data_IF_991055274519
#
_entry.id   IF_991055274519
#
_cell.length_a   1.000
_cell.length_b   1.000
_cell.length_c   1.000
_cell.angle_alpha   90.00
_cell.angle_beta   90.00
_cell.angle_gamma   90.00
#
_symmetry.space_group_name_H-M   'P 1'
#
loop_
_entity.id
_entity.type
_entity.pdbx_description
1 polymer ?
#
# COMPACT_ATOMS: atom_id res chain seq x y z
N UNK A 1 2.41 33.70 0.69
CA UNK A 1 2.29 33.63 2.04
C UNK A 1 4.14 34.02 2.24
N UNK A 2 4.50 35.00 3.15
CA UNK A 2 5.70 35.16 3.27
C UNK A 2 6.84 33.52 3.70
N UNK A 3 6.18 33.31 4.93
CA UNK A 3 6.39 31.92 4.93
C UNK A 3 5.43 30.57 5.16
N UNK A 4 5.73 30.29 4.05
CA UNK A 4 4.92 28.91 3.84
C UNK A 4 4.74 27.93 4.28
N UNK A 5 5.96 27.29 5.06
CA UNK A 5 6.14 26.21 5.93
C UNK A 5 5.81 26.55 7.24
N UNK A 6 5.38 27.43 7.63
CA UNK A 6 5.46 27.83 8.71
C UNK A 6 3.80 27.95 9.40
N UNK A 7 3.21 28.82 8.42
CA UNK A 7 1.67 29.03 8.03
C UNK A 7 1.01 27.65 7.81
N UNK A 8 1.62 26.44 7.05
CA UNK A 8 1.23 25.07 6.74
C UNK A 8 1.38 24.22 8.31
N UNK A 9 2.74 24.67 9.38
CA UNK A 9 2.19 24.33 10.17
C UNK A 9 1.15 24.47 11.08
N UNK A 10 1.40 26.10 11.67
CA UNK A 10 0.04 26.56 12.20
C UNK A 10 -1.28 25.99 11.57
N UNK A 11 -1.56 26.36 10.55
CA UNK A 11 -2.80 25.75 9.57
C UNK A 11 -3.18 23.95 10.14
N UNK A 12 -2.41 23.32 10.12
CA UNK A 12 -2.14 21.29 10.40
C UNK A 12 -2.59 21.60 11.77
N UNK A 13 -1.35 22.10 13.07
CA UNK A 13 -1.88 21.86 14.23
C UNK A 13 -3.34 22.42 14.66
N UNK A 14 -3.62 23.84 13.98
CA UNK A 14 -4.84 23.94 14.45
C UNK A 14 -6.32 22.79 14.31
N UNK A 15 -5.85 22.63 13.62
CA UNK A 15 -6.79 21.24 12.74
C UNK A 15 -6.61 19.21 13.86
N UNK A 16 -5.78 20.13 14.18
CA UNK A 16 -5.42 18.35 15.27
C UNK A 16 -6.42 18.19 16.20
N UNK A 17 -6.96 16.44 15.74
CA UNK A 17 -8.25 16.04 15.98
C UNK A 17 -9.21 15.62 14.76
N UNK A 18 -9.28 16.95 14.03
CA UNK A 18 -9.90 16.72 13.07
C UNK A 18 -9.06 16.05 11.85
N UNK A 19 -9.00 15.09 11.69
CA UNK A 19 -8.71 13.75 10.58
C UNK A 19 -9.19 14.39 9.26
N UNK A 20 -10.24 14.53 8.48
CA UNK A 20 -10.24 14.68 7.43
C UNK A 20 -9.68 16.12 7.41
N UNK A 21 -9.31 16.82 8.01
CA UNK A 21 -8.49 18.39 7.66
C UNK A 21 -6.99 18.52 7.70
N UNK A 22 -6.76 17.65 8.54
CA UNK A 22 -5.55 17.09 8.51
C UNK A 22 -5.11 16.72 7.18
N UNK A 23 -6.19 15.53 6.80
CA UNK A 23 -5.58 14.92 5.31
C UNK A 23 -5.66 15.59 4.48
N UNK A 24 -6.91 16.67 4.20
CA UNK A 24 -6.78 17.65 3.11
C UNK A 24 -5.55 18.51 2.79
N UNK A 25 -5.12 19.41 4.38
CA UNK A 25 -4.33 20.20 4.17
C UNK A 25 -3.04 19.72 4.18
N UNK A 26 -2.28 18.14 4.17
CA UNK A 26 -1.49 17.91 4.11
C UNK A 26 -1.50 17.34 2.65
N UNK A 27 -2.14 17.35 1.69
CA UNK A 27 -2.90 17.09 0.59
C UNK A 27 -2.58 18.52 -0.25
N UNK A 28 -2.89 19.15 0.10
CA UNK A 28 -2.89 20.71 -0.30
C UNK A 28 -1.35 21.65 -0.16
N UNK A 29 -0.65 20.47 0.63
CA UNK A 29 0.68 20.61 1.15
C UNK A 29 1.78 20.13 0.21
N UNK A 30 1.30 19.24 -0.33
CA UNK A 30 1.93 18.17 -1.23
C UNK A 30 1.35 18.71 -2.54
N UNK A 31 0.47 19.22 -2.84
CA UNK A 31 0.55 19.77 -4.24
C UNK A 31 1.01 21.20 -3.95
N UNK A 32 1.41 21.83 -2.85
CA UNK A 32 2.20 22.91 -3.23
C UNK A 32 3.81 22.73 -3.05
N UNK A 33 4.29 21.48 -3.67
CA UNK A 33 5.41 21.47 -3.74
C UNK A 33 6.18 21.49 -1.65
N UNK A 34 4.91 21.34 -0.86
CA UNK A 34 5.74 21.59 0.55
C UNK A 34 6.14 19.84 0.75
N UNK A 35 7.36 19.51 1.17
CA UNK A 35 7.79 18.32 1.91
C UNK A 35 7.18 18.12 2.99
N UNK A 36 6.91 16.76 3.50
CA UNK A 36 5.77 16.50 4.91
C UNK A 36 6.71 15.07 5.49
N UNK A 37 7.41 15.10 6.28
CA UNK A 37 8.87 14.44 7.04
C UNK A 37 7.80 13.48 7.59
N UNK A 38 7.86 12.18 8.28
CA UNK A 38 7.57 11.44 8.77
C UNK A 38 7.15 11.23 10.46
N UNK A 39 6.36 11.10 11.20
CA UNK A 39 6.46 11.47 12.49
C UNK A 39 7.72 10.75 13.26
N UNK A 40 8.08 10.49 13.83
CA UNK A 40 9.65 10.16 14.95
C UNK A 40 9.44 10.52 16.24
N UNK A 41 9.38 9.34 17.15
CA UNK A 41 9.58 9.56 18.71
C UNK A 41 10.70 10.12 19.27
N UNK A 42 11.51 10.24 18.57
CA UNK A 42 13.22 11.15 18.74
C UNK A 42 12.52 12.90 18.51
N UNK A 43 11.96 13.20 17.05
CA UNK A 43 11.82 14.19 16.41
C UNK A 43 10.99 15.02 16.30
N UNK A 44 9.70 14.34 16.12
CA UNK A 44 8.35 14.85 16.10
C UNK A 44 7.92 15.51 17.55
N UNK A 45 7.21 16.66 17.50
CA UNK A 45 6.84 17.70 18.70
C UNK A 45 5.16 17.49 19.04
N UNK A 46 4.83 18.07 20.07
CA UNK A 46 2.75 18.21 20.30
C UNK A 46 2.50 19.24 18.58
N UNK A 47 2.94 20.15 18.25
CA UNK A 47 2.33 20.70 16.52
C UNK A 47 3.54 20.38 16.15
N UNK A 48 2.59 20.56 14.81
CA UNK A 48 3.70 20.29 13.33
C UNK A 48 5.09 21.09 13.36
N UNK A 49 6.22 21.04 13.20
CA UNK A 49 7.28 22.00 13.08
C UNK A 49 7.84 21.69 11.77
N UNK A 50 9.04 23.00 11.53
CA UNK A 50 9.74 23.31 10.02
C UNK A 50 11.04 22.36 10.58
N UNK A 51 11.57 21.57 10.02
CA UNK A 51 12.94 20.95 10.06
C UNK A 51 13.11 20.84 8.79
N UNK A 52 14.15 21.60 8.37
CA UNK A 52 15.23 21.39 7.23
C UNK A 52 14.23 21.74 6.33
N UNK A 53 13.65 22.39 6.17
CA UNK A 53 12.75 23.16 4.85
C UNK A 53 11.80 22.30 4.53
N UNK A 54 10.90 21.39 5.58
CA UNK A 54 10.31 20.67 5.66
C UNK A 54 9.29 20.85 6.65
N UNK A 55 7.66 20.12 6.61
CA UNK A 55 6.81 20.39 7.60
C UNK A 55 7.09 18.73 8.56
N UNK A 56 7.33 18.38 9.64
CA UNK A 56 7.43 17.21 10.60
C UNK A 56 6.37 16.67 10.91
N UNK A 57 5.75 15.71 10.90
CA UNK A 57 4.56 15.25 11.36
C UNK A 57 4.50 15.52 12.91
N UNK A 58 3.57 15.85 13.21
CA UNK A 58 2.79 15.87 14.73
C UNK A 58 2.51 14.74 15.11
N UNK A 59 3.12 13.90 16.92
CA UNK A 59 2.90 12.97 17.37
C UNK A 59 1.17 13.02 17.95
N UNK A 60 1.03 14.34 17.95
CA UNK A 60 -0.30 14.38 18.84
C UNK A 60 -1.42 14.60 17.62
N UNK A 61 -0.89 14.34 16.41
CA UNK A 61 -1.99 14.34 15.15
C UNK A 61 -1.95 13.04 14.98
N UNK A 62 -1.25 12.13 15.30
CA UNK A 62 -1.16 10.41 15.15
C UNK A 62 -2.89 10.03 16.26
N UNK A 63 -3.55 9.47 15.40
CA UNK A 63 -4.54 8.52 15.84
C UNK A 63 -4.26 7.77 17.33
N UNK A 64 -4.91 7.76 18.24
CA UNK A 64 -4.71 7.15 19.61
C UNK A 64 -3.06 7.47 20.53
N UNK A 65 -2.87 8.58 20.03
CA UNK A 65 -1.68 9.11 20.87
C UNK A 65 -2.24 10.60 21.60
N UNK A 66 -2.52 10.18 22.95
CA UNK A 66 -3.10 11.32 23.85
C UNK A 66 -1.95 12.16 23.93
N UNK A 67 -2.37 13.52 24.53
CA UNK A 67 -1.46 14.29 25.71
C UNK A 67 -0.54 13.90 26.14
N UNK A 68 -0.65 13.45 26.70
CA UNK A 68 0.19 12.39 28.12
C UNK A 68 0.97 12.48 27.68
N UNK A 69 0.94 11.01 26.38
CA UNK A 69 1.57 10.13 25.81
C UNK A 69 2.88 10.99 24.93
N UNK A 70 2.19 12.08 24.35
CA UNK A 70 3.59 13.33 24.04
C UNK A 70 3.78 14.20 24.79
N UNK A 71 3.35 14.58 25.66
CA UNK A 71 4.07 15.24 26.92
C UNK A 71 5.25 14.31 27.82
N UNK A 72 4.83 12.84 28.33
CA UNK A 72 6.24 11.69 28.69
C UNK A 72 7.48 11.29 27.27
N UNK A 73 7.09 10.91 26.21
CA UNK A 73 7.77 10.93 25.22
C UNK A 73 8.68 12.24 25.28
N UNK A 74 8.08 13.52 25.14
CA UNK A 74 8.95 14.49 25.52
C UNK A 74 10.32 14.77 26.30
N UNK A 75 9.56 14.04 27.57
CA UNK A 75 10.16 14.78 28.88
C UNK A 75 11.35 13.40 28.89
N UNK A 76 11.04 12.25 28.24
CA UNK A 76 11.83 11.29 28.49
C UNK A 76 12.94 11.25 27.99
N UNK A 77 12.83 11.95 26.20
CA UNK A 77 13.72 12.11 24.97
C UNK A 77 14.61 13.38 25.13
N UNK A 78 14.58 14.27 26.41
CA UNK A 78 15.51 15.13 26.82
C UNK A 78 16.53 14.63 27.05
N UNK A 79 16.49 13.97 28.07
CA UNK A 79 17.77 13.17 28.75
C UNK A 79 18.78 12.47 27.00
N UNK A 80 18.43 11.64 26.38
CA UNK A 80 18.83 10.70 25.40
C UNK A 80 17.71 10.64 24.84
N UNK A 81 17.90 10.69 23.10
CA UNK A 81 17.15 9.81 22.33
C UNK A 81 17.23 8.63 22.71
N UNK A 82 16.30 7.89 21.89
CA UNK A 82 15.03 6.91 22.19
C UNK A 82 16.39 5.88 21.15
N UNK A 83 16.60 4.48 21.70
CA UNK A 83 17.88 3.86 21.12
C UNK A 83 17.02 2.57 20.40
N UNK A 84 15.89 2.11 20.76
CA UNK A 84 15.10 0.84 20.74
C UNK A 84 13.45 0.78 21.04
N UNK A 85 12.82 -0.38 20.76
CA UNK A 85 11.50 -0.18 21.74
C UNK A 85 11.65 -0.51 23.00
N UNK A 86 12.51 -1.02 23.64
CA UNK A 86 12.73 -1.65 25.14
C UNK A 86 13.14 0.14 25.86
N UNK A 87 14.10 0.23 25.40
CA UNK A 87 14.30 1.66 25.75
C UNK A 87 13.24 2.79 25.58
N UNK A 88 12.66 2.85 24.76
CA UNK A 88 11.36 3.51 24.96
C UNK A 88 10.39 3.05 25.59
N UNK A 89 9.98 1.54 25.89
CA UNK A 89 8.65 1.37 26.93
C UNK A 89 9.45 1.48 28.47
N UNK A 90 10.62 1.30 28.91
CA UNK A 90 11.33 1.54 29.85
C UNK A 90 11.51 2.68 30.50
N UNK A 91 11.52 3.89 29.68
CA UNK A 91 11.76 5.17 29.96
C UNK A 91 10.22 6.13 29.63
N UNK A 92 9.36 5.96 29.04
CA UNK A 92 8.02 6.26 28.68
C UNK A 92 6.92 5.85 29.37
N UNK A 93 6.44 6.53 30.97
CA UNK A 93 5.42 5.92 31.77
C UNK A 93 4.24 5.01 31.05
N UNK A 94 3.78 3.43 31.27
CA UNK A 94 3.29 2.82 30.85
C UNK A 94 1.39 3.12 30.66
N UNK A 95 1.42 4.37 32.16
CA UNK A 95 -0.09 4.69 32.30
C UNK A 95 -0.05 5.48 30.96
N UNK A 96 0.55 6.17 30.43
CA UNK A 96 0.38 7.11 29.24
C UNK A 96 0.96 6.69 27.89
N UNK A 97 1.32 5.38 27.57
CA UNK A 97 1.97 4.59 26.46
C UNK A 97 1.25 3.44 26.63
N UNK A 98 0.45 3.04 26.55
CA UNK A 98 -0.48 1.71 26.42
C UNK A 98 -0.25 0.93 25.13
N UNK A 99 -0.91 -0.13 25.03
CA UNK A 99 -0.50 -1.41 23.85
C UNK A 99 -1.08 -0.57 22.97
N UNK A 100 -2.28 0.20 22.95
CA UNK A 100 -3.11 0.66 21.72
C UNK A 100 -2.20 2.02 21.06
N UNK A 101 -1.65 3.04 22.23
CA UNK A 101 -0.38 4.02 21.54
C UNK A 101 0.57 3.54 21.00
N UNK A 102 1.47 1.79 21.59
CA UNK A 102 2.52 1.72 20.70
C UNK A 102 2.10 1.29 19.19
N UNK A 103 0.73 0.88 19.52
CA UNK A 103 0.77 0.45 18.08
C UNK A 103 0.39 0.94 17.21
N UNK A 104 -0.24 2.35 17.56
CA UNK A 104 -0.38 3.30 16.47
C UNK A 104 0.65 3.65 16.23
N UNK A 105 2.14 4.10 17.19
CA UNK A 105 2.89 5.13 16.65
C UNK A 105 3.98 4.22 16.03
N UNK A 106 3.72 2.32 15.99
CA UNK A 106 4.32 1.92 15.19
C UNK A 106 3.76 1.67 13.46
N UNK A 107 2.37 1.76 14.11
CA UNK A 107 1.37 1.79 12.85
C UNK A 107 2.26 3.36 11.92
N UNK A 108 2.38 4.19 12.49
CA UNK A 108 2.37 5.83 11.57
C UNK A 108 3.74 5.85 11.28
N UNK A 109 4.92 4.93 12.08
CA UNK A 109 6.36 4.94 11.25
C UNK A 109 6.73 5.86 12.52
N UNK A 110 6.64 6.09 13.29
CA UNK A 110 7.23 6.88 14.49
C UNK A 110 8.27 6.19 14.85
N UNK A 111 8.42 5.21 14.66
CA UNK A 111 9.53 4.39 15.55
C UNK A 111 9.97 3.07 14.43
N UNK A 112 10.27 3.56 12.98
CA UNK A 112 11.21 2.96 12.14
C UNK A 112 12.50 3.83 11.57
N UNK A 113 13.20 4.64 12.75
CA UNK A 113 14.38 5.00 13.21
C UNK A 113 14.70 3.62 14.52
N UNK A 114 13.78 2.74 14.78
CA UNK A 114 14.88 1.87 15.31
C UNK A 114 15.65 0.94 14.62
N UNK A 115 15.51 0.35 12.96
CA UNK A 115 16.39 0.12 12.37
C UNK A 115 15.15 -1.40 12.19
N UNK A 116 14.43 -1.64 13.04
CA UNK A 116 13.46 -2.90 12.86
C UNK A 116 12.36 -2.56 11.84
N UNK A 117 11.72 -3.79 11.29
CA UNK A 117 10.15 -3.75 10.76
C UNK A 117 9.38 -3.10 11.32
N UNK A 118 8.16 -3.13 11.32
CA UNK A 118 6.89 -2.77 11.83
C UNK A 118 6.22 -4.22 12.49
N UNK A 119 6.48 -5.43 11.66
CA UNK A 119 5.88 -6.75 12.30
C UNK A 119 6.30 -6.96 13.30
N UNK A 120 7.58 -6.93 13.29
CA UNK A 120 8.99 -7.25 14.31
C UNK A 120 8.52 -6.35 15.69
N UNK A 121 8.61 -4.87 15.35
CA UNK A 121 8.31 -4.28 16.75
C UNK A 121 6.55 -4.45 17.34
N UNK A 122 6.08 -4.42 16.47
CA UNK A 122 4.25 -5.22 16.65
C UNK A 122 4.59 -6.23 17.23
N UNK A 123 5.05 -7.17 17.08
CA UNK A 123 5.52 -8.65 17.85
C UNK A 123 5.72 -8.52 18.99
N UNK A 124 7.16 -8.04 19.24
CA UNK A 124 7.36 -7.47 20.31
C UNK A 124 7.09 -6.56 21.69
N UNK A 125 6.13 -5.94 21.27
CA UNK A 125 4.91 -4.97 22.23
C UNK A 125 5.46 -5.68 23.59
N UNK A 126 4.55 -7.18 23.49
CA UNK A 126 4.29 -8.14 24.80
C UNK A 126 5.81 -8.37 25.66
N UNK A 127 6.53 -8.37 25.17
CA UNK A 127 7.79 -8.45 25.49
C UNK A 127 8.86 -7.28 25.97
N UNK A 128 8.17 -5.99 25.54
CA UNK A 128 8.54 -5.17 26.18
C UNK A 128 7.61 -4.63 27.27
N UNK A 129 6.83 -4.71 27.02
CA UNK A 129 5.93 -4.72 28.36
C UNK A 129 5.71 -5.53 29.41
N UNK A 130 6.27 -6.73 29.22
CA UNK A 130 6.14 -7.77 30.75
C UNK A 130 8.08 -7.53 31.17
N UNK A 131 8.91 -6.70 30.28
CA UNK A 131 10.12 -6.34 30.49
C UNK A 131 10.07 -5.27 31.71
N UNK A 132 9.51 -4.31 30.97
CA UNK A 132 8.95 -2.99 32.02
C UNK A 132 8.47 -3.39 33.49
N UNK A 133 7.76 -4.42 33.61
CA UNK A 133 6.81 -5.07 34.72
C UNK A 133 7.57 -5.89 35.24
N UNK A 134 8.70 -6.33 35.15
CA UNK A 134 9.10 -7.29 35.72
C UNK A 134 10.35 -6.52 36.69
N UNK A 135 10.55 -4.95 36.16
CA UNK A 135 11.75 -4.55 36.76
C UNK A 135 10.86 -3.09 38.04
N UNK A 136 9.46 -2.66 37.59
CA UNK A 136 9.08 -2.41 38.13
C UNK A 136 8.27 -2.83 39.55
N UNK A 137 8.35 -4.01 39.67
CA UNK A 137 8.19 -4.37 40.73
C UNK A 137 9.17 -5.02 42.07
N UNK A 138 10.37 -4.58 41.47
CA UNK A 138 11.65 -4.80 42.01
C UNK A 138 12.14 -3.61 42.94
N UNK A 139 11.04 -2.32 42.66
CA UNK A 139 11.38 -0.86 42.84
C UNK A 139 11.72 -1.10 44.71
N UNK A 140 10.79 -1.54 45.46
CA UNK A 140 11.08 -1.46 47.04
C UNK A 140 12.29 -2.17 47.13
N UNK A 141 13.53 -3.21 46.67
CA UNK A 141 14.21 -3.47 47.31
C UNK A 141 15.43 -3.22 46.13
N UNK A 142 15.54 -2.93 45.13
CA UNK A 142 16.81 -2.87 44.43
C UNK A 142 17.72 -1.34 43.88
N UNK A 143 17.32 -0.23 44.88
CA UNK A 143 18.77 0.21 44.66
C UNK A 143 20.29 0.48 44.59
N UNK A 144 20.52 -1.33 44.81
CA UNK A 144 21.52 -1.90 44.69
C UNK A 144 22.02 -2.30 43.41
N UNK A 145 21.24 -2.79 42.48
CA UNK A 145 21.34 -3.31 40.73
C UNK A 145 21.48 -3.32 39.96
N UNK A 146 21.26 -0.99 40.30
CA UNK A 146 21.19 -0.37 39.00
C UNK A 146 22.88 0.01 38.18
N UNK A 147 24.02 -1.36 38.27
CA UNK A 147 24.89 -1.39 36.97
C UNK A 147 23.93 -1.91 36.08
N UNK A 148 24.43 -0.77 34.95
CA UNK A 148 24.12 -0.91 33.65
C UNK A 148 24.29 -2.42 32.84
N UNK A 149 26.01 -3.13 33.66
CA UNK A 149 26.11 -4.48 33.09
C UNK A 149 25.06 -5.14 33.25
N UNK A 150 24.21 -5.44 34.47
CA UNK A 150 23.34 -6.64 34.28
C UNK A 150 21.80 -5.83 33.88
N UNK A 151 21.74 -5.19 32.96
CA UNK A 151 19.97 -5.34 31.95
C UNK A 151 20.68 -5.98 30.66
N UNK A 152 19.78 -7.76 31.15
CA UNK A 152 19.76 -8.24 29.65
C UNK A 152 18.58 -7.46 28.84
N UNK A 153 18.82 -6.68 27.95
CA UNK A 153 17.71 -6.24 26.80
C UNK A 153 17.11 -7.81 26.06
N UNK A 154 16.21 -7.16 26.31
CA UNK A 154 15.28 -8.23 25.91
C UNK A 154 15.54 -8.54 24.22
N UNK A 155 15.19 -9.25 22.91
CA UNK A 155 14.99 -10.01 22.13
C UNK A 155 14.04 -9.82 21.18
N UNK A 156 14.38 -9.01 20.03
CA UNK A 156 13.15 -8.83 19.22
C UNK A 156 12.77 -10.31 18.65
N UNK A 157 11.47 -10.62 18.59
CA UNK A 157 10.55 -11.45 17.94
C UNK A 157 10.43 -11.14 16.60
N UNK A 158 11.43 -11.64 16.00
CA UNK A 158 11.44 -11.50 14.67
C UNK A 158 10.85 -11.97 13.61
N UNK A 159 9.91 -11.06 13.22
CA UNK A 159 8.98 -11.99 12.01
C UNK A 159 8.86 -10.92 10.85
N UNK A 160 8.58 -11.52 9.44
CA UNK A 160 8.69 -11.21 7.95
C UNK A 160 7.49 -9.57 8.30
N UNK A 161 8.45 -8.68 7.71
CA UNK A 161 7.42 -7.55 7.36
C UNK A 161 5.53 -7.76 6.64
N UNK A 162 4.83 -6.90 7.23
CA UNK A 162 3.43 -7.47 6.80
C UNK A 162 3.67 -6.94 5.36
N UNK A 163 2.63 -7.23 4.56
CA UNK A 163 2.09 -6.95 3.12
C UNK A 163 2.34 -5.13 2.98
N UNK A 164 2.90 -4.91 2.30
CA UNK A 164 3.12 -3.66 1.82
C UNK A 164 0.95 -2.82 1.38
N UNK A 165 0.05 -3.53 1.55
CA UNK A 165 -0.77 -3.18 1.26
C UNK A 165 -1.46 -2.61 2.48
N UNK A 166 -1.34 -3.79 3.25
CA UNK A 166 -1.63 -3.67 5.23
C UNK A 166 -0.87 -2.58 5.50
N UNK A 167 0.54 -2.34 5.59
CA UNK A 167 0.94 -1.36 6.26
C UNK A 167 0.89 -0.23 5.45
N UNK A 168 0.39 0.39 4.17
CA UNK A 168 -0.23 1.45 3.86
C UNK A 168 -1.56 1.51 4.60
N UNK A 169 -2.45 0.62 4.63
CA UNK A 169 -3.51 0.83 5.58
C UNK A 169 -3.73 1.51 6.49
N UNK A 170 -2.81 0.83 7.48
CA UNK A 170 -2.67 1.43 8.79
C UNK A 170 -1.91 2.33 8.86
N UNK A 171 -1.19 2.95 8.04
CA UNK A 171 -0.83 4.19 7.65
C UNK A 171 -2.08 5.41 7.21
N UNK A 172 -2.50 4.78 6.56
CA UNK A 172 -4.07 5.38 6.40
C UNK A 172 -4.58 5.92 7.80
N UNK A 173 -5.06 4.72 8.28
CA UNK A 173 -5.53 4.43 9.44
C UNK A 173 -5.11 5.36 10.95
N UNK A 174 -4.14 5.56 10.91
CA UNK A 174 -3.34 6.27 11.86
C UNK A 174 -3.02 7.73 11.69
N UNK A 175 -2.35 8.18 10.50
CA UNK A 175 -1.90 9.68 10.01
C UNK A 175 -2.93 10.25 8.89
N UNK A 176 -4.44 9.25 8.88
CA UNK A 176 -5.65 10.03 7.58
C UNK A 176 -4.94 10.14 6.40
N UNK A 177 -3.44 9.40 5.82
CA UNK A 177 -3.09 9.34 4.47
C UNK A 177 -2.33 8.48 4.32
N UNK A 178 -2.09 8.07 3.15
CA UNK A 178 -0.93 7.35 2.72
C UNK A 178 0.80 8.21 3.06
N UNK A 179 1.37 7.65 3.78
CA UNK A 179 2.85 8.87 3.84
C UNK A 179 3.99 8.43 3.29
N UNK A 180 4.10 6.87 3.29
CA UNK A 180 5.56 6.31 2.74
C UNK A 180 5.09 6.04 1.08
N UNK A 181 4.12 5.06 0.95
CA UNK A 181 3.36 4.76 -0.88
C UNK A 181 2.20 5.38 -1.25
N UNK A 182 2.19 5.20 -2.54
CA UNK A 182 0.62 5.28 -2.88
C UNK A 182 0.03 3.49 -3.13
N UNK A 183 -1.11 3.07 -2.37
CA UNK A 183 -1.19 1.29 -2.92
C UNK A 183 -1.12 1.44 -3.94
N UNK A 184 -1.19 1.67 -4.94
CA UNK A 184 -1.46 1.47 -6.18
C UNK A 184 0.27 1.10 -6.78
N UNK A 185 1.36 1.63 -6.01
CA UNK A 185 2.58 1.62 -5.97
C UNK A 185 3.41 -0.07 -6.19
N UNK A 186 2.19 -0.94 -5.56
CA UNK A 186 2.41 -2.46 -5.44
C UNK A 186 2.08 -3.11 -6.86
N UNK A 187 0.86 -2.30 -7.88
CA UNK A 187 0.49 -2.75 -9.05
C UNK A 187 1.23 -1.92 -9.88
N UNK A 188 2.02 -0.90 -9.80
CA UNK A 188 3.16 -0.53 -11.14
C UNK A 188 3.31 -1.13 -12.37
N UNK A 189 3.69 -1.99 -11.99
CA UNK A 189 4.46 -3.11 -12.97
C UNK A 189 2.87 -3.87 -14.07
N UNK A 190 2.09 -4.25 -13.37
CA UNK A 190 0.70 -4.38 -13.74
C UNK A 190 -0.28 -3.44 -14.58
N UNK A 191 -0.40 -2.25 -13.90
CA UNK A 191 -0.91 -1.01 -14.56
C UNK A 191 -0.06 -0.63 -15.99
N UNK A 192 1.21 -0.78 -16.13
CA UNK A 192 1.94 -0.01 -17.07
C UNK A 192 1.80 -1.32 -18.40
N UNK A 193 1.76 -2.59 -17.90
CA UNK A 193 1.18 -3.86 -18.72
C UNK A 193 -0.39 -3.40 -19.45
N UNK A 194 -0.74 -2.84 -18.86
CA UNK A 194 -2.07 -2.99 -19.32
C UNK A 194 -2.52 -1.36 -19.94
N UNK A 195 -1.22 -0.57 -20.47
CA UNK A 195 -1.46 0.75 -20.84
C UNK A 195 -2.56 1.75 -19.77
N UNK A 196 -2.10 1.28 -18.54
CA UNK A 196 -2.71 2.46 -17.89
C UNK A 196 -2.27 3.89 -17.92
N UNK A 197 -2.51 5.37 -18.28
CA UNK A 197 -2.31 5.85 -17.62
C UNK A 197 -2.58 6.58 -16.23
N UNK A 198 -1.79 7.63 -15.86
CA UNK A 198 -1.48 8.63 -14.90
C UNK A 198 -2.86 9.54 -14.58
N UNK A 199 -3.01 9.75 -12.99
CA UNK A 199 -4.88 11.10 -13.67
C UNK A 199 -3.80 12.01 -14.16
N UNK A 200 -2.74 12.81 -14.00
CA UNK A 200 -1.92 13.51 -14.81
C UNK A 200 -2.01 13.66 -15.92
N UNK A 201 -1.79 12.83 -16.66
CA UNK A 201 -1.75 12.39 -18.09
C UNK A 201 -3.00 12.51 -18.39
N UNK A 202 -4.47 11.71 -17.76
CA UNK A 202 -5.90 11.80 -18.42
C UNK A 202 -6.55 13.09 -17.66
N UNK A 203 -5.53 13.81 -17.04
CA UNK A 203 -6.15 15.35 -16.70
C UNK A 203 -6.00 16.25 -18.28
N UNK A 204 -4.81 16.15 -18.61
CA UNK A 204 -4.69 16.73 -20.28
C UNK A 204 -4.71 15.95 -21.63
N UNK A 205 -5.88 15.03 -21.25
CA UNK A 205 -6.15 14.16 -22.56
C UNK A 205 -7.59 14.21 -22.39
N UNK A 206 -8.50 15.24 -22.00
CA UNK A 206 -9.36 15.50 -22.65
C UNK A 206 -10.30 14.78 -23.73
N UNK A 207 -11.39 14.17 -23.48
CA UNK A 207 -12.38 13.74 -24.86
C UNK A 207 -11.40 12.32 -25.55
N UNK A 208 -10.41 12.14 -24.55
CA UNK A 208 -9.89 10.41 -25.17
C UNK A 208 -10.73 9.31 -24.17
N UNK A 209 -10.34 8.50 -24.83
CA UNK A 209 -10.89 6.76 -24.24
C UNK A 209 -9.20 6.81 -23.28
N UNK A 210 -9.93 6.20 -22.19
CA UNK A 210 -8.43 6.13 -21.18
C UNK A 210 -8.96 4.53 -20.52
N UNK A 211 -7.41 4.15 -19.78
CA UNK A 211 -7.37 3.39 -18.80
C UNK A 211 -6.71 3.52 -17.54
N UNK A 212 -6.78 3.86 -16.46
CA UNK A 212 -6.85 4.02 -15.24
C UNK A 212 -6.62 3.18 -14.12
N UNK A 213 -5.10 3.13 -13.58
CA UNK A 213 -5.11 2.67 -12.49
C UNK A 213 -5.42 3.46 -11.00
N UNK A 214 -6.23 3.11 -9.91
CA UNK A 214 -6.57 4.46 -9.77
C UNK A 214 -7.63 3.71 -7.99
N UNK A 215 -6.91 4.29 -6.41
CA UNK A 215 -7.48 4.22 -5.67
C UNK A 215 -9.01 5.52 -5.45
N UNK A 216 -9.75 4.48 -5.19
CA UNK A 216 -11.34 5.45 -4.82
C UNK A 216 -11.05 5.35 -3.20
N UNK A 217 -11.16 7.06 -3.26
CA UNK A 217 -10.62 7.32 -2.18
C UNK A 217 -11.87 8.12 -1.05
N UNK A 218 -13.12 8.31 -2.26
CA UNK A 218 -14.13 8.68 -1.96
C UNK A 218 -15.71 8.69 -2.46
N UNK A 219 -16.85 7.81 -2.19
CA UNK A 219 -17.88 7.71 -2.83
C UNK A 219 -19.01 8.44 -2.31
N UNK A 220 -19.86 9.48 -2.65
CA UNK A 220 -20.83 9.91 -2.45
C UNK A 220 -22.32 9.49 -4.13
N UNK A 221 -23.14 8.26 -3.68
CA UNK A 221 -24.13 8.03 -3.84
C UNK A 221 -25.46 8.99 -3.63
N UNK A 222 -25.74 9.60 -5.07
CA UNK A 222 -27.15 10.54 -4.97
C UNK A 222 -28.22 9.72 -6.00
N UNK A 223 -29.70 10.01 -5.85
CA UNK A 223 -30.93 9.27 -6.52
C UNK A 223 -31.01 10.85 -7.68
N UNK A 224 -30.71 10.55 -9.13
CA UNK A 224 -31.75 11.39 -9.99
C UNK A 224 -32.92 11.34 -9.57
N UNK A 225 -33.08 12.89 -10.71
CA UNK A 225 -34.81 13.23 -10.94
C UNK A 225 -35.23 12.11 -10.93
N UNK A 226 -34.71 10.92 -11.52
CA UNK A 226 -35.64 9.63 -12.36
C UNK A 226 -35.79 8.63 -11.31
N UNK A 227 -35.32 8.69 -10.29
CA UNK A 227 -35.35 7.92 -9.21
C UNK A 227 -34.03 7.09 -9.26
N UNK A 228 -33.02 7.08 -10.13
CA UNK A 228 -32.09 5.87 -10.39
C UNK A 228 -31.03 6.57 -9.85
N UNK A 229 -30.37 5.39 -8.85
CA UNK A 229 -28.80 5.93 -8.17
C UNK A 229 -28.14 6.14 -9.31
N UNK A 230 -26.63 6.82 -9.37
CA UNK A 230 -25.86 7.50 -9.87
C UNK A 230 -24.47 7.58 -8.50
N UNK A 231 -23.08 7.97 -8.84
CA UNK A 231 -22.30 8.10 -8.04
C UNK A 231 -21.61 8.80 -8.37
N UNK A 232 -20.85 10.12 -7.83
CA UNK A 232 -20.00 10.68 -7.68
C UNK A 232 -18.74 9.98 -6.72
N UNK A 233 -17.46 10.31 -7.75
CA UNK A 233 -16.04 9.14 -6.68
C UNK A 233 -15.05 10.72 -7.05
N UNK A 234 -14.16 10.28 -5.36
CA UNK A 234 -12.87 10.77 -5.81
C UNK A 234 -11.75 9.66 -6.13
N UNK A 235 -11.35 9.78 -6.98
CA UNK A 235 -10.41 8.86 -7.46
C UNK A 235 -8.80 9.30 -7.23
N UNK A 236 -7.61 8.72 -6.56
CA UNK A 236 -6.23 8.97 -6.80
C UNK A 236 -5.72 7.64 -6.99
N UNK A 237 -4.19 8.14 -7.73
CA UNK A 237 -3.53 7.70 -7.66
C UNK A 237 -1.54 8.46 -7.26
N UNK A 238 -0.46 8.11 -7.73
CA UNK A 238 0.45 8.50 -7.42
C UNK A 238 0.63 9.95 -7.85
N UNK A 239 -0.04 10.55 -8.54
CA UNK A 239 0.38 11.80 -9.04
C UNK A 239 -0.37 12.62 -8.70
N UNK A 240 -1.76 12.26 -8.58
CA UNK A 240 -3.19 13.14 -7.92
C UNK A 240 -4.57 13.22 -7.66
N UNK A 241 -5.29 13.74 -7.70
CA UNK A 241 -6.35 13.33 -7.78
C UNK A 241 -7.42 13.66 -8.51
N UNK A 242 -8.89 12.56 -8.47
CA UNK A 242 -9.51 13.57 -10.02
C UNK A 242 -10.93 13.34 -9.63
N UNK A 243 -11.82 13.93 -9.99
CA UNK A 243 -13.45 13.56 -9.43
C UNK A 243 -13.76 12.53 -11.01
N UNK A 244 -14.78 11.48 -10.37
CA UNK A 244 -15.39 10.69 -11.26
C UNK A 244 -16.69 10.41 -11.18
N UNK A 245 -17.33 10.89 -12.28
CA UNK A 245 -18.78 9.91 -12.03
C UNK A 245 -19.06 8.63 -12.83
N UNK A 246 -20.20 8.13 -12.29
CA UNK A 246 -20.67 6.65 -12.58
C UNK A 246 -22.17 7.11 -12.98
N UNK A 247 -22.65 7.20 -14.27
CA UNK A 247 -24.12 7.19 -14.68
C UNK A 247 -24.64 6.34 -14.23
N UNK A 248 -26.12 6.17 -13.78
CA UNK A 248 -27.05 5.38 -13.89
C UNK A 248 -27.02 3.62 -14.38
N UNK A 249 -26.80 3.89 -15.21
CA UNK A 249 -26.75 2.58 -16.42
C UNK A 249 -25.72 1.78 -15.67
N UNK A 250 -24.07 2.55 -15.93
CA UNK A 250 -22.93 1.82 -15.46
C UNK A 250 -22.56 1.62 -13.91
N UNK A 251 -23.53 2.61 -13.59
CA UNK A 251 -23.46 2.41 -11.94
C UNK A 251 -24.56 1.15 -11.40
N UNK A 252 -25.16 0.26 -12.03
CA UNK A 252 -25.86 -0.40 -11.37
C UNK A 252 -24.54 -2.00 -11.69
N UNK A 253 -24.44 -1.63 -12.53
CA UNK A 253 -23.02 -3.05 -12.53
C UNK A 253 -21.95 -2.44 -12.36
N UNK A 254 -21.48 -1.65 -11.74
CA UNK A 254 -19.87 -1.62 -11.27
C UNK A 254 -20.23 -1.28 -9.50
N UNK A 255 -21.71 -1.21 -9.10
CA UNK A 255 -21.93 -0.85 -7.24
C UNK A 255 -21.07 -1.98 -6.65
N UNK A 256 -21.22 -3.41 -7.05
CA UNK A 256 -20.51 -4.53 -6.20
C UNK A 256 -18.97 -4.05 -5.60
N UNK A 257 -18.15 -3.34 -7.02
CA UNK A 257 -16.67 -2.94 -6.76
C UNK A 257 -16.91 -1.44 -6.55
N UNK A 258 -17.44 -0.88 -6.44
CA UNK A 258 -17.29 0.63 -5.86
C UNK A 258 -17.17 0.88 -4.22
N UNK A 259 -16.69 0.74 -3.97
CA UNK A 259 -16.58 0.98 -2.15
C UNK A 259 -15.44 1.57 -2.26
N UNK A 260 -14.99 2.35 -0.76
CA UNK A 260 -14.13 3.04 -0.35
C UNK A 260 -12.53 2.16 0.01
N UNK A 261 -11.64 2.93 -0.53
CA UNK A 261 -10.28 2.12 -0.36
C UNK A 261 -10.32 0.69 -1.39
N UNK A 262 -11.35 0.58 -2.00
CA UNK A 262 -10.86 0.47 -3.66
C UNK A 262 -10.36 0.45 -4.47
N UNK A 263 -8.91 -0.88 -4.54
CA UNK A 263 -8.09 -0.43 -5.96
C UNK A 263 -8.55 -1.10 -7.02
N UNK A 264 -8.84 0.03 -8.10
CA UNK A 264 -9.63 -0.23 -9.05
C UNK A 264 -8.35 -0.34 -10.60
N UNK A 265 -8.67 -0.98 -11.42
CA UNK A 265 -8.55 -0.63 -12.72
C UNK A 265 -9.41 -0.07 -13.39
N UNK A 266 -9.84 1.23 -14.40
CA UNK A 266 -10.91 2.08 -14.54
C UNK A 266 -10.85 2.00 -16.19
N UNK A 267 -12.10 2.24 -16.98
CA UNK A 267 -12.00 2.61 -18.37
C UNK A 267 -13.20 3.63 -18.43
N UNK A 268 -12.54 4.68 -19.36
CA UNK A 268 -13.53 5.93 -19.60
C UNK A 268 -13.12 6.87 -20.45
N UNK A 269 -13.65 8.37 -20.32
CA UNK A 269 -13.52 9.18 -20.74
C UNK A 269 -13.01 10.72 -19.99
N UNK A 270 -12.17 11.35 -20.01
CA UNK A 270 -12.39 13.19 -19.40
C UNK A 270 -12.89 14.05 -20.33
N UNK A 271 -13.97 14.44 -19.50
CA UNK A 271 -14.82 15.52 -20.14
C UNK A 271 -14.46 17.22 -19.40
N UNK A 272 -14.86 18.30 -19.50
CA UNK A 272 -14.70 19.60 -19.12
C UNK A 272 -16.13 19.75 -18.53
N UNK A 273 -16.35 19.74 -16.67
CA UNK A 273 -17.44 20.20 -16.86
C UNK A 273 -16.94 21.15 -15.37
N UNK A 274 -17.45 22.15 -15.58
CA UNK A 274 -17.64 23.78 -14.43
C UNK A 274 -16.00 23.64 -14.29
N UNK A 275 -15.62 24.24 -15.48
CA UNK A 275 -13.87 24.42 -16.01
C UNK A 275 -13.16 23.73 -14.79
N UNK A 276 -13.33 22.40 -14.41
CA UNK A 276 -12.63 21.14 -14.36
C UNK A 276 -12.66 19.71 -15.26
N UNK A 277 -11.57 19.26 -15.28
CA UNK A 277 -11.60 18.27 -15.33
C UNK A 277 -12.00 16.53 -14.86
N UNK A 278 -13.09 15.78 -15.56
CA UNK A 278 -14.23 15.00 -14.48
C UNK A 278 -13.65 13.83 -15.49
N UNK A 279 -13.70 12.50 -14.61
CA UNK A 279 -13.43 10.85 -15.12
C UNK A 279 -14.75 10.39 -15.62
N UNK A 280 -15.58 10.24 -17.05
CA UNK A 280 -16.94 9.34 -17.03
C UNK A 280 -16.59 8.16 -16.71
N UNK A 281 -16.38 7.33 -16.04
CA UNK A 281 -16.57 6.45 -15.32
C UNK A 281 -17.32 5.18 -16.49
N UNK A 282 -16.74 3.84 -17.06
CA UNK A 282 -17.78 3.24 -18.06
C UNK A 282 -17.23 2.11 -17.62
N UNK A 283 -16.23 1.42 -17.35
CA UNK A 283 -15.95 0.39 -16.65
C UNK A 283 -14.91 0.05 -15.12
N UNK A 284 -14.87 -0.69 -14.49
CA UNK A 284 -14.15 -0.88 -13.79
C UNK A 284 -14.32 -2.39 -12.91
N UNK A 285 -13.06 -2.74 -12.37
CA UNK A 285 -12.33 -3.67 -11.95
C UNK A 285 -11.72 -3.89 -11.16
N UNK A 286 -11.71 -4.85 -10.06
CA UNK A 286 -10.82 -4.58 -8.61
C UNK A 286 -9.34 -5.21 -9.30
N UNK A 287 -8.36 -4.01 -8.67
CA UNK A 287 -6.82 -4.68 -9.32
C UNK A 287 -6.38 -6.21 -9.09
N UNK A 288 -6.71 -6.62 -7.60
CA UNK A 288 -6.83 -8.18 -7.05
C UNK A 288 -6.96 -8.81 -8.38
N UNK A 289 -8.12 -8.76 -8.91
CA UNK A 289 -9.38 -9.91 -9.82
C UNK A 289 -8.34 -9.18 -11.42
N UNK A 290 -7.75 -8.64 -11.29
CA UNK A 290 -7.18 -8.07 -12.61
C UNK A 290 -6.03 -9.39 -12.94
N UNK A 291 -6.71 -10.31 -13.42
CA UNK A 291 -5.97 -11.36 -13.59
C UNK A 291 -4.37 -11.37 -14.38
N UNK A 292 -3.44 -12.30 -13.77
CA UNK A 292 -2.45 -12.80 -14.55
C UNK A 292 -2.91 -13.43 -15.98
N UNK A 293 -4.34 -13.74 -16.10
CA UNK A 293 -4.54 -14.26 -17.18
C UNK A 293 -4.48 -13.05 -18.52
N UNK A 294 -4.34 -11.98 -18.34
CA UNK A 294 -3.64 -11.02 -19.37
C UNK A 294 -1.96 -10.89 -18.72
N UNK A 295 -1.19 -10.90 -18.19
CA UNK A 295 0.61 -11.74 -18.54
C UNK A 295 0.38 -12.22 -19.94
N UNK A 296 1.53 -11.91 -20.46
CA UNK A 296 2.11 -12.75 -21.81
C UNK A 296 1.50 -14.42 -21.66
N UNK A 297 0.73 -15.11 -22.01
CA UNK A 297 1.02 -16.67 -21.41
C UNK A 297 1.04 -17.42 -22.86
N UNK A 298 2.06 -18.56 -22.31
CA UNK A 298 2.00 -19.98 -23.69
C UNK A 298 1.02 -20.79 -23.30
N UNK A 299 0.23 -20.92 -24.31
CA UNK A 299 -0.90 -21.82 -24.31
C UNK A 299 -0.19 -23.20 -25.34
N UNK A 300 0.12 -24.39 -24.66
CA UNK A 300 0.79 -25.89 -25.37
C UNK A 300 -0.89 -26.22 -25.54
N UNK A 301 -0.94 -26.98 -26.90
CA UNK A 301 -2.20 -28.26 -26.96
C UNK A 301 -1.11 -29.41 -27.00
N UNK A 302 -1.54 -29.92 -26.43
CA UNK A 302 -1.12 -31.99 -26.64
C UNK A 302 -2.39 -32.39 -27.01
N UNK A 303 -1.79 -32.92 -28.08
CA UNK A 303 -2.79 -33.76 -29.39
C UNK A 303 -3.24 -35.11 -28.92
N UNK A 304 -4.22 -35.63 -28.90
CA UNK A 304 -4.56 -37.41 -28.18
C UNK A 304 -3.22 -38.10 -28.87
N UNK A 305 -2.50 -38.02 -29.83
CA UNK A 305 -1.77 -38.79 -30.40
C UNK A 305 -0.29 -38.52 -30.08
N UNK A 306 -0.12 -37.22 -29.08
CA UNK A 306 1.02 -36.76 -28.28
C UNK A 306 0.85 -37.24 -27.10
N UNK A 307 0.11 -37.50 -26.29
CA UNK A 307 -0.16 -37.78 -25.06
C UNK A 307 0.86 -38.99 -24.44
N UNK A 308 2.19 -38.68 -24.11
CA UNK A 308 2.62 -40.12 -24.16
C UNK A 308 3.33 -39.23 -22.73
N UNK A 309 4.24 -40.07 -21.99
CA UNK A 309 5.81 -39.37 -20.88
C UNK A 309 6.37 -39.54 -21.37
N UNK A 310 6.96 -39.66 -22.69
CA UNK A 310 8.19 -39.03 -23.14
C UNK A 310 8.02 -37.60 -23.84
N UNK A 311 7.09 -37.36 -24.26
CA UNK A 311 6.61 -36.00 -24.83
C UNK A 311 6.77 -35.16 -23.56
N UNK A 312 5.55 -35.25 -22.56
CA UNK A 312 5.61 -34.76 -21.36
C UNK A 312 6.72 -34.32 -21.07
N UNK A 313 8.09 -35.70 -20.64
CA UNK A 313 9.27 -35.49 -19.58
C UNK A 313 10.07 -34.29 -20.72
N UNK A 314 10.23 -34.42 -22.16
CA UNK A 314 10.77 -33.19 -22.74
C UNK A 314 10.39 -31.80 -22.57
N UNK A 315 8.96 -31.50 -22.92
CA UNK A 315 8.00 -30.05 -22.66
C UNK A 315 8.73 -30.06 -21.08
N UNK A 316 8.22 -30.75 -19.87
CA UNK A 316 9.48 -30.53 -18.50
C UNK A 316 10.49 -30.40 -18.71
N UNK A 317 11.40 -30.69 -19.44
CA UNK A 317 12.78 -30.06 -19.55
C UNK A 317 13.02 -28.49 -19.69
N UNK A 318 12.41 -28.70 -21.00
CA UNK A 318 12.31 -27.18 -21.72
C UNK A 318 11.77 -26.21 -21.23
N UNK A 319 10.73 -26.54 -20.21
CA UNK A 319 10.30 -25.43 -19.32
C UNK A 319 11.19 -25.08 -18.12
N UNK A 320 11.69 -25.98 -17.84
CA UNK A 320 12.66 -26.03 -16.65
C UNK A 320 14.01 -25.31 -16.83
N UNK A 321 14.33 -25.54 -18.02
CA UNK A 321 15.76 -24.99 -18.58
C UNK A 321 15.78 -23.52 -18.71
N UNK A 322 14.76 -23.23 -18.77
CA UNK A 322 14.37 -21.68 -19.56
C UNK A 322 13.48 -20.73 -18.77
N UNK A 323 13.69 -20.99 -17.52
CA UNK A 323 12.83 -20.14 -16.28
C UNK A 323 12.91 -18.59 -16.86
N UNK A 324 11.57 -18.28 -16.05
CA UNK A 324 10.96 -16.78 -16.62
C UNK A 324 9.82 -16.18 -15.83
N UNK A 325 9.48 -15.18 -15.94
CA UNK A 325 7.88 -14.64 -16.12
C UNK A 325 6.86 -14.93 -16.76
N UNK A 326 6.88 -15.50 -17.62
CA UNK A 326 5.76 -15.86 -18.44
C UNK A 326 4.86 -17.64 -18.01
N UNK A 327 3.54 -17.06 -17.99
CA UNK A 327 2.68 -17.98 -17.17
C UNK A 327 2.88 -19.14 -18.82
N UNK A 328 2.57 -20.67 -18.34
CA UNK A 328 2.56 -21.93 -19.18
C UNK A 328 0.77 -22.40 -18.87
N UNK A 329 -0.04 -22.54 -19.64
CA UNK A 329 -0.87 -23.40 -19.70
C UNK A 329 -1.11 -24.59 -20.66
N UNK A 330 -1.33 -25.80 -20.40
CA UNK A 330 -1.15 -26.91 -20.90
C UNK A 330 -2.65 -27.01 -21.43
N UNK A 331 -3.34 -27.77 -22.76
CA UNK A 331 -4.43 -27.80 -23.32
C UNK A 331 -4.61 -29.29 -23.51
N UNK A 332 -5.04 -29.92 -22.90
CA UNK A 332 -5.65 -31.32 -23.04
C UNK A 332 -6.48 -31.87 -24.03
N UNK A 333 -6.04 -32.06 -25.11
CA UNK A 333 -7.32 -32.45 -26.02
C UNK A 333 -8.11 -33.22 -25.91
N UNK A 334 -7.93 -34.58 -25.45
CA UNK A 334 -8.25 -35.68 -24.95
C UNK A 334 -9.17 -35.41 -24.29
N UNK A 335 -9.07 -34.73 -22.97
CA UNK A 335 -9.84 -34.89 -21.38
C UNK A 335 -10.44 -33.24 -21.89
N UNK A 336 -10.07 -32.66 -22.88
CA UNK A 336 -11.00 -31.32 -22.99
C UNK A 336 -10.29 -30.50 -21.51
N UNK A 337 -9.06 -30.50 -21.00
CA UNK A 337 -8.72 -30.03 -19.55
C UNK A 337 -7.79 -28.50 -20.13
N UNK A 338 -7.85 -27.55 -20.08
CA UNK A 338 -6.74 -26.86 -19.72
C UNK A 338 -6.26 -26.88 -18.04
N UNK A 339 -5.05 -27.37 -18.00
CA UNK A 339 -4.19 -26.65 -16.57
C UNK A 339 -3.00 -25.55 -16.73
N UNK A 340 -3.42 -24.51 -15.95
CA UNK A 340 -2.47 -23.75 -15.38
C UNK A 340 -1.32 -24.89 -14.99
N UNK A 341 0.16 -24.65 -15.02
CA UNK A 341 1.49 -25.07 -14.84
C UNK A 341 1.88 -24.03 -13.39
N UNK A 342 2.21 -24.45 -12.14
CA UNK A 342 2.91 -23.77 -11.39
C UNK A 342 4.10 -22.96 -11.46
N UNK A 343 4.20 -21.94 -10.96
CA UNK A 343 5.35 -20.81 -11.24
C UNK A 343 6.62 -21.22 -11.02
N UNK A 344 7.06 -22.68 -10.71
CA UNK A 344 8.15 -23.03 -11.07
C UNK A 344 8.28 -23.56 -12.47
N UNK A 345 7.42 -23.22 -13.41
CA UNK A 345 7.45 -23.85 -14.88
C UNK A 345 6.76 -22.59 -15.51
N UNK A 346 6.81 -21.60 -14.92
CA UNK A 346 7.03 -20.00 -15.94
C UNK A 346 8.32 -19.94 -16.66
N UNK A 347 8.13 -19.51 -17.75
CA UNK A 347 9.34 -19.46 -18.81
C UNK A 347 9.55 -17.69 -19.41
N UNK A 348 11.35 -17.63 -19.85
CA UNK A 348 11.12 -16.68 -20.72
C UNK A 348 10.64 -17.08 -22.27
N UNK A 349 9.77 -16.41 -22.49
CA UNK A 349 8.89 -17.08 -23.68
C UNK A 349 9.50 -16.20 -24.90
N UNK A 350 11.36 -16.01 -24.99
CA UNK A 350 11.95 -15.65 -26.15
C UNK A 350 11.50 -16.52 -27.38
N UNK A 351 12.10 -16.47 -28.83
CA UNK A 351 12.04 -16.90 -30.20
C UNK A 351 12.57 -18.07 -29.80
N UNK A 352 13.79 -18.29 -29.29
CA UNK A 352 14.40 -19.95 -28.93
C UNK A 352 13.37 -21.24 -28.05
N UNK A 353 12.70 -20.52 -27.06
CA UNK A 353 12.09 -21.17 -26.41
C UNK A 353 10.60 -21.58 -27.22
N UNK A 354 10.26 -20.63 -27.70
CA UNK A 354 9.08 -20.68 -28.50
C UNK A 354 9.00 -21.84 -29.65
N UNK A 355 9.86 -21.69 -30.40
CA UNK A 355 11.06 -22.41 -31.70
C UNK A 355 10.79 -23.67 -31.22
N UNK A 356 11.33 -23.96 -29.95
CA UNK A 356 11.58 -25.51 -29.19
C UNK A 356 10.81 -26.24 -29.28
N UNK A 357 9.72 -25.89 -28.53
CA UNK A 357 8.15 -26.09 -28.41
C UNK A 357 7.48 -26.03 -29.78
N UNK A 358 7.39 -25.55 -30.59
CA UNK A 358 6.85 -25.83 -32.01
C UNK A 358 7.33 -26.93 -32.33
N UNK A 359 8.73 -27.11 -32.65
CA UNK A 359 9.62 -28.42 -33.26
C UNK A 359 8.83 -29.60 -32.63
N UNK A 360 8.87 -29.89 -31.61
CA UNK A 360 8.24 -30.55 -30.65
C UNK A 360 6.70 -30.76 -30.77
N UNK A 361 5.70 -30.37 -30.71
CA UNK A 361 4.23 -30.69 -30.86
C UNK A 361 3.96 -29.93 -32.26
N UNK A 362 4.54 -29.89 -32.79
CA UNK A 362 3.95 -28.37 -34.33
C UNK A 362 3.54 -26.95 -33.73
N UNK A 363 3.99 -25.84 -34.95
CA UNK A 363 3.40 -25.06 -34.58
C UNK A 363 1.84 -24.27 -34.67
N UNK A 364 0.94 -24.87 -34.36
CA UNK A 364 -0.41 -24.92 -34.20
C UNK A 364 -0.48 -25.32 -33.23
N UNK A 365 0.24 -25.58 -32.41
CA UNK A 365 0.05 -26.11 -30.94
C UNK A 365 0.55 -25.17 -29.63
N UNK A 366 1.49 -24.21 -29.90
CA UNK A 366 1.99 -23.48 -28.91
C UNK A 366 1.50 -22.41 -29.75
N UNK A 367 1.09 -21.40 -28.82
CA UNK A 367 0.74 -20.18 -29.22
C UNK A 367 1.15 -19.08 -27.62
N UNK A 368 1.36 -17.92 -27.90
CA UNK A 368 1.62 -17.39 -27.29
C UNK A 368 0.73 -15.88 -27.75
N UNK A 369 0.04 -15.97 -26.21
CA UNK A 369 -0.97 -14.69 -26.33
C UNK A 369 -0.88 -13.83 -25.50
N UNK A 370 -0.64 -12.75 -26.54
CA UNK A 370 0.30 -11.26 -25.42
C UNK A 370 -1.70 -10.60 -25.93
N UNK A 371 -2.01 -9.79 -24.81
CA UNK A 371 -3.62 -9.62 -24.53
C UNK A 371 -3.55 -7.47 -24.94
#
# INVERSE_FOLDING_TARGET
AHYPLYFMCGLLTSVIGNEDKISQYLYEAKGSGIRILPPSVNKSSFPFTVEDGSVRYSLRAIKSVGVSAVKDIYKARKEKPFEDLFDFCFRVPSKSVNRKTLEALIFSGAMDEFGQNRATLLASIDVALEHVELFAADDDQMGLFLDESFSIKPKYVETEELPLVDLLAFEKETLGIYFSNHPLSAFRKQLAAHGAASILEAQQAVKRQLSLGVLLSKIKTIRTKTGQNMAFLTLSDETGEMEAVVFPEQFRQLSPVLREGALLFTAGKCEIRQDKVQFIMSRAELLENMDAEKAPSVYIKIESSQHSQEILAKIKRILLEHKGETGVYLYYERQKQTIKLPESFHIDADHQVLYRLKELLGHQNVVLKQW
#
